data_IF_691430211029
#
_entry.id   IF_691430211029
#
_cell.length_a   1.000
_cell.length_b   1.000
_cell.length_c   1.000
_cell.angle_alpha   90.00
_cell.angle_beta   90.00
_cell.angle_gamma   90.00
#
_symmetry.space_group_name_H-M   'P 1'
#
loop_
_entity.id
_entity.type
_entity.pdbx_description
1 polymer ?
#
# COMPACT_ATOMS: atom_id res chain seq x y z
N UNK A 1 -39.84 -18.17 60.47
CA UNK A 1 -38.25 -18.37 59.41
C UNK A 1 -37.47 -19.19 60.45
N UNK A 2 -37.18 -20.23 59.47
CA UNK A 2 -35.67 -21.33 59.82
C UNK A 2 -34.57 -21.04 59.55
N UNK A 3 -34.00 -21.42 60.32
CA UNK A 3 -32.18 -20.99 60.61
C UNK A 3 -31.99 -20.87 59.10
N UNK A 4 -32.86 -22.09 58.13
CA UNK A 4 -32.33 -21.45 56.66
C UNK A 4 -32.73 -20.18 55.42
N UNK A 5 -34.07 -19.88 56.22
CA UNK A 5 -34.49 -18.75 55.63
C UNK A 5 -33.28 -17.36 55.89
N UNK A 6 -33.01 -17.59 57.18
CA UNK A 6 -31.94 -16.68 57.61
C UNK A 6 -30.19 -16.65 56.98
N UNK A 7 -30.00 -17.73 56.75
CA UNK A 7 -28.44 -18.05 55.41
C UNK A 7 -28.99 -17.59 53.96
N UNK A 8 -30.12 -17.72 53.83
CA UNK A 8 -30.23 -17.63 52.31
C UNK A 8 -30.93 -15.86 52.14
N UNK A 9 -31.46 -15.40 52.76
CA UNK A 9 -31.28 -13.70 53.15
C UNK A 9 -29.87 -13.19 52.86
N UNK A 10 -29.12 -13.52 54.10
CA UNK A 10 -27.80 -13.05 54.03
C UNK A 10 -27.14 -13.77 52.78
N UNK A 11 -26.84 -14.65 51.87
CA UNK A 11 -26.45 -14.76 50.44
C UNK A 11 -27.03 -14.42 49.62
N UNK A 12 -28.34 -13.74 49.75
CA UNK A 12 -28.73 -13.10 48.76
C UNK A 12 -28.30 -11.95 48.71
N UNK A 13 -28.56 -10.66 49.80
CA UNK A 13 -27.39 -9.13 50.47
C UNK A 13 -26.21 -9.43 49.85
N UNK A 14 -25.31 -10.38 49.69
CA UNK A 14 -23.95 -10.46 49.61
C UNK A 14 -23.73 -10.68 47.98
N UNK A 15 -24.82 -11.01 47.37
CA UNK A 15 -24.82 -11.05 45.98
C UNK A 15 -25.15 -9.83 45.21
N UNK A 16 -26.21 -9.22 45.61
CA UNK A 16 -26.44 -7.63 45.31
C UNK A 16 -25.49 -6.76 46.14
N UNK A 17 -24.75 -6.59 47.03
CA UNK A 17 -23.75 -5.92 47.00
C UNK A 17 -22.54 -6.33 46.31
N UNK A 18 -22.04 -8.06 45.68
CA UNK A 18 -21.11 -7.59 45.44
C UNK A 18 -21.00 -7.60 43.54
N UNK A 19 -22.59 -7.20 43.34
CA UNK A 19 -22.44 -6.93 42.33
C UNK A 19 -22.83 -5.36 41.75
N UNK A 20 -22.51 -4.56 43.09
CA UNK A 20 -22.62 -3.16 42.53
C UNK A 20 -21.71 -2.03 42.56
N UNK A 21 -20.86 -2.90 41.95
CA UNK A 21 -19.41 -1.85 41.99
C UNK A 21 -18.58 -2.35 40.46
N UNK A 22 -19.56 -2.60 39.55
CA UNK A 22 -19.34 -2.58 38.09
C UNK A 22 -19.86 -1.72 36.98
N UNK A 23 -20.34 -1.02 37.53
CA UNK A 23 -20.60 0.68 37.03
C UNK A 23 -19.77 1.58 37.30
N UNK A 24 -18.26 1.33 37.20
CA UNK A 24 -17.35 2.12 36.80
C UNK A 24 -17.82 2.83 36.36
N UNK A 25 -18.25 4.58 36.37
CA UNK A 25 -18.65 5.74 35.86
C UNK A 25 -17.91 5.62 34.57
N UNK A 26 -18.86 5.21 33.30
CA UNK A 26 -17.68 5.33 31.69
C UNK A 26 -16.51 6.38 32.51
N UNK A 27 -15.70 5.91 32.20
CA UNK A 27 -13.98 6.13 32.67
C UNK A 27 -13.95 6.10 30.97
N UNK A 28 -13.70 7.56 31.03
CA UNK A 28 -13.53 8.21 29.49
C UNK A 28 -12.15 6.89 28.49
N UNK A 29 -13.02 5.56 28.26
CA UNK A 29 -12.45 4.86 27.26
C UNK A 29 -11.33 5.59 26.14
N UNK A 30 -11.96 6.57 25.68
CA UNK A 30 -10.28 7.87 25.07
C UNK A 30 -9.28 7.41 25.73
N UNK A 31 -8.28 6.41 25.49
CA UNK A 31 -7.41 6.85 25.91
C UNK A 31 -6.50 7.88 24.85
N UNK A 32 -7.20 9.09 24.48
CA UNK A 32 -6.73 9.92 23.87
C UNK A 32 -5.85 10.79 24.39
N UNK A 33 -4.72 10.38 23.75
CA UNK A 33 -3.53 11.15 24.23
C UNK A 33 -3.01 12.49 23.37
N UNK A 34 -4.39 12.62 22.35
CA UNK A 34 -4.04 13.62 21.39
C UNK A 34 -4.71 15.18 22.20
N UNK A 35 -3.72 15.45 22.19
CA UNK A 35 -3.73 17.38 22.79
C UNK A 35 -4.01 18.54 21.85
N UNK A 36 -4.32 18.33 20.64
CA UNK A 36 -4.67 19.30 19.52
C UNK A 36 -6.34 19.66 20.06
N UNK A 37 -6.80 20.66 20.50
CA UNK A 37 -7.78 21.76 20.15
C UNK A 37 -8.13 22.04 18.80
N UNK A 38 -9.22 21.62 18.08
CA UNK A 38 -9.31 21.92 16.85
C UNK A 38 -10.50 22.55 16.80
N UNK A 39 -10.19 23.81 16.76
CA UNK A 39 -11.43 24.82 16.33
C UNK A 39 -11.62 25.22 14.86
N UNK A 40 -12.74 25.69 14.64
CA UNK A 40 -13.39 26.70 13.25
C UNK A 40 -11.87 27.92 12.66
N UNK A 41 -11.53 28.41 13.80
CA UNK A 41 -10.54 28.99 12.77
C UNK A 41 -9.00 28.57 13.01
N UNK A 42 -8.90 27.11 13.38
CA UNK A 42 -7.43 26.43 13.20
C UNK A 42 -6.99 25.31 12.33
N UNK A 43 -8.88 24.42 12.35
CA UNK A 43 -8.74 23.28 11.80
C UNK A 43 -8.71 23.54 9.81
N UNK A 44 -8.52 24.49 9.35
CA UNK A 44 -8.14 25.03 8.40
C UNK A 44 -6.69 24.82 7.59
N UNK A 45 -5.89 25.39 8.60
CA UNK A 45 -4.28 24.74 9.00
C UNK A 45 -4.02 24.02 9.00
N UNK A 46 -4.58 23.17 10.46
CA UNK A 46 -4.11 21.62 10.28
C UNK A 46 -4.70 20.85 9.39
N UNK A 47 -5.59 20.81 8.44
CA UNK A 47 -5.69 19.98 7.53
C UNK A 47 -4.87 20.27 5.93
N UNK A 48 -4.01 21.36 5.75
CA UNK A 48 -3.33 21.52 4.99
C UNK A 48 -2.25 21.41 5.39
N UNK A 49 -1.62 21.24 6.59
CA UNK A 49 -0.15 20.92 6.99
C UNK A 49 -0.26 18.96 6.56
N UNK A 50 -1.38 18.44 7.43
CA UNK A 50 -1.60 17.44 6.99
C UNK A 50 -1.44 16.31 5.81
N UNK A 51 -1.97 16.98 4.90
CA UNK A 51 -2.00 17.14 3.43
C UNK A 51 -0.58 17.53 3.35
N UNK A 52 0.17 18.34 3.47
CA UNK A 52 1.77 18.68 3.08
C UNK A 52 2.70 17.44 3.74
N UNK A 53 2.21 17.05 4.54
CA UNK A 53 3.37 16.58 5.63
C UNK A 53 3.17 14.71 5.25
N UNK A 54 2.15 14.21 4.97
CA UNK A 54 1.97 12.61 5.13
C UNK A 54 1.63 12.72 3.11
N UNK A 55 0.97 13.06 2.89
CA UNK A 55 0.64 12.39 1.78
C UNK A 55 1.68 13.37 0.07
N UNK A 56 1.63 14.49 -0.03
CA UNK A 56 2.54 15.44 -0.79
C UNK A 56 3.88 14.86 -0.82
N UNK A 57 4.69 14.97 0.13
CA UNK A 57 6.04 14.20 -0.04
C UNK A 57 6.22 12.64 -0.39
N UNK A 58 5.32 12.11 0.22
CA UNK A 58 5.49 10.40 0.00
C UNK A 58 4.77 10.14 -1.38
N UNK A 59 3.82 10.50 -1.88
CA UNK A 59 3.50 10.83 -3.12
C UNK A 59 4.29 11.12 -3.96
N UNK A 60 5.27 12.78 -3.91
CA UNK A 60 5.74 12.87 -4.90
C UNK A 60 7.55 12.29 -4.72
N UNK A 61 7.78 11.70 -3.80
CA UNK A 61 9.22 10.50 -3.61
C UNK A 61 8.99 9.73 -4.07
N UNK A 62 7.95 8.43 -4.60
CA UNK A 62 7.73 7.60 -5.00
C UNK A 62 9.05 6.96 -5.23
N UNK A 63 9.20 6.51 -3.47
CA UNK A 63 9.67 5.17 -3.06
C UNK A 63 10.05 3.80 -3.47
N UNK A 64 8.70 3.38 -4.05
CA UNK A 64 8.94 2.21 -4.19
C UNK A 64 8.91 1.85 -5.98
N UNK A 65 9.52 3.36 -6.63
CA UNK A 65 10.56 3.29 -7.93
C UNK A 65 11.71 3.52 -7.94
N UNK A 66 12.23 2.87 -6.94
CA UNK A 66 14.07 2.93 -6.30
C UNK A 66 14.69 1.98 -5.68
N UNK A 67 14.17 0.91 -6.05
CA UNK A 67 14.39 -0.16 -5.15
C UNK A 67 15.03 -1.02 -6.00
N UNK A 68 15.05 -1.03 -7.19
CA UNK A 68 15.92 -1.94 -8.41
C UNK A 68 16.91 -0.90 -9.16
N UNK A 69 17.48 -1.65 -10.07
CA UNK A 69 18.50 -0.76 -11.22
C UNK A 69 17.65 -0.25 -12.68
N UNK A 70 16.33 -1.21 -12.53
CA UNK A 70 15.66 -0.48 -14.01
C UNK A 70 15.16 0.93 -13.30
N UNK A 71 14.56 1.18 -12.44
CA UNK A 71 14.52 2.51 -12.00
C UNK A 71 15.68 3.66 -13.10
N UNK A 72 16.68 3.24 -12.74
CA UNK A 72 17.97 4.02 -12.92
C UNK A 72 18.73 3.58 -14.20
N UNK A 73 18.12 3.16 -15.29
CA UNK A 73 18.38 2.98 -16.80
C UNK A 73 19.33 1.81 -16.37
N UNK A 74 18.87 0.64 -15.83
CA UNK A 74 20.10 -0.46 -15.64
C UNK A 74 21.22 -0.34 -14.76
N UNK A 75 21.22 0.70 -14.19
CA UNK A 75 22.96 1.36 -14.00
C UNK A 75 22.95 0.57 -12.54
N UNK A 76 23.65 -0.57 -11.94
CA UNK A 76 23.76 -0.98 -11.10
C UNK A 76 24.37 -0.01 -9.86
N UNK A 77 25.47 0.55 -10.16
CA UNK A 77 26.35 1.79 -9.33
C UNK A 77 27.00 2.50 -10.10
N UNK A 78 26.99 3.18 -9.40
CA UNK A 78 27.34 5.25 -10.67
C UNK A 78 26.59 5.84 -10.60
N UNK A 79 27.18 7.53 -11.50
CA UNK A 79 26.03 8.04 -11.49
C UNK A 79 25.03 8.01 -12.64
N UNK A 80 23.91 8.43 -12.46
CA UNK A 80 22.61 8.34 -13.37
C UNK A 80 22.16 9.97 -13.74
N UNK A 81 22.26 10.56 -14.83
CA UNK A 81 20.86 11.65 -15.08
C UNK A 81 19.89 11.31 -14.83
N UNK A 82 19.12 12.41 -14.04
CA UNK A 82 17.62 12.39 -13.60
C UNK A 82 16.92 12.81 -15.28
N UNK A 83 15.69 12.38 -15.71
CA UNK A 83 15.10 12.49 -17.23
C UNK A 83 14.80 14.59 -16.82
N UNK A 84 14.67 14.85 -15.58
CA UNK A 84 14.64 15.98 -15.81
C UNK A 84 15.61 17.03 -15.93
N UNK A 85 16.64 16.53 -15.04
CA UNK A 85 17.86 17.49 -15.27
C UNK A 85 18.47 17.23 -13.77
N UNK A 86 20.10 17.37 -13.32
CA UNK A 86 20.57 16.73 -12.18
C UNK A 86 20.83 15.67 -12.10
N UNK A 87 21.14 14.52 -10.93
CA UNK A 87 21.95 13.47 -11.17
C UNK A 87 21.04 12.40 -10.10
N UNK A 88 21.39 11.22 -9.54
CA UNK A 88 21.78 10.60 -8.71
C UNK A 88 22.97 9.28 -8.70
N UNK A 89 23.71 8.84 -7.59
CA UNK A 89 24.32 8.32 -7.28
C UNK A 89 23.86 6.97 -6.70
N UNK A 90 23.97 6.26 -7.55
CA UNK A 90 23.27 4.46 -7.40
C UNK A 90 24.14 3.38 -6.95
N UNK A 91 23.74 3.01 -5.61
CA UNK A 91 24.26 1.36 -5.59
C UNK A 91 23.83 0.23 -5.04
N UNK A 92 23.10 -0.16 -6.04
CA UNK A 92 22.45 -1.61 -5.95
C UNK A 92 23.32 -2.87 -5.75
N UNK A 93 22.79 -3.78 -5.09
CA UNK A 93 23.36 -4.97 -5.02
C UNK A 93 23.88 -6.03 -6.01
N UNK A 94 22.31 -5.53 -7.28
CA UNK A 94 22.13 -6.56 -8.56
C UNK A 94 22.17 -5.66 -9.64
N UNK A 95 22.53 -5.99 -10.70
CA UNK A 95 22.02 -5.03 -12.09
C UNK A 95 20.76 -5.31 -12.37
N UNK A 96 19.74 -4.57 -13.17
CA UNK A 96 18.65 -5.19 -13.80
C UNK A 96 18.27 -6.18 -14.29
N UNK A 97 17.69 -7.06 -13.86
CA UNK A 97 17.41 -8.78 -13.74
C UNK A 97 17.99 -9.60 -12.97
N UNK A 98 18.89 -8.79 -11.88
CA UNK A 98 19.45 -9.98 -11.01
C UNK A 98 19.14 -10.20 -10.19
N UNK A 99 18.87 -11.46 -9.22
CA UNK A 99 18.17 -11.78 -7.85
C UNK A 99 18.80 -11.26 -6.72
N UNK A 100 17.58 -10.76 -6.22
CA UNK A 100 17.69 -9.93 -4.91
C UNK A 100 18.05 -10.73 -3.72
N UNK A 101 18.36 -10.77 -3.11
CA UNK A 101 18.48 -11.91 -1.39
C UNK A 101 18.45 -11.11 -0.39
N UNK A 102 17.33 -11.95 0.35
CA UNK A 102 17.69 -11.50 1.85
C UNK A 102 19.24 -11.15 2.52
N UNK A 103 19.30 -9.87 3.31
CA UNK A 103 20.46 -8.59 3.37
C UNK A 103 21.13 -8.04 2.44
N UNK A 104 20.66 -7.88 0.72
CA UNK A 104 21.17 -7.06 0.48
C UNK A 104 21.13 -5.88 0.29
N UNK A 105 21.98 -4.76 0.42
CA UNK A 105 21.66 -3.38 0.46
C UNK A 105 21.92 -2.64 -0.81
N UNK A 106 21.01 -0.94 -0.73
CA UNK A 106 21.45 -0.37 -1.61
C UNK A 106 21.43 1.10 -1.11
N UNK A 107 21.28 1.88 -2.16
CA UNK A 107 21.82 3.27 -1.69
C UNK A 107 21.86 3.98 -2.95
N UNK A 108 20.75 5.16 -2.66
CA UNK A 108 20.68 6.23 -3.81
C UNK A 108 20.95 7.49 -3.02
N UNK A 109 21.72 8.61 -3.69
CA UNK A 109 22.25 9.86 -3.20
C UNK A 109 21.28 11.09 -4.57
N UNK A 110 21.07 11.73 -4.02
CA UNK A 110 19.95 12.35 -5.39
C UNK A 110 20.63 13.82 -5.17
N UNK A 111 21.20 14.49 -6.13
CA UNK A 111 21.14 15.70 -6.49
C UNK A 111 20.51 16.07 -7.24
N UNK A 112 19.90 17.31 -6.95
CA UNK A 112 18.63 18.09 -7.60
C UNK A 112 18.39 16.90 -8.53
N UNK A 113 18.31 16.10 -8.33
CA UNK A 113 17.38 15.05 -9.85
C UNK A 113 15.88 15.25 -9.42
N UNK A 114 15.26 15.48 -10.29
CA UNK A 114 14.03 15.68 -11.53
C UNK A 114 13.01 14.40 -11.31
N UNK A 115 12.35 13.75 -10.67
CA UNK A 115 11.75 12.77 -11.47
C UNK A 115 10.70 12.98 -12.65
N UNK A 116 9.80 11.68 -12.60
CA UNK A 116 9.06 11.70 -14.06
C UNK A 116 7.99 12.71 -13.61
N UNK A 117 7.64 12.95 -12.31
CA UNK A 117 6.78 14.29 -11.51
C UNK A 117 7.02 15.56 -11.86
N UNK A 118 8.32 15.93 -11.54
CA UNK A 118 8.32 16.87 -12.45
C UNK A 118 8.90 17.67 -10.39
N UNK A 119 9.35 16.54 -9.45
CA UNK A 119 9.71 17.06 -8.08
C UNK A 119 11.00 16.90 -8.18
N UNK A 120 11.70 17.86 -7.80
CA UNK A 120 13.17 17.95 -7.42
C UNK A 120 13.84 17.18 -6.22
N UNK A 121 14.60 16.17 -5.95
CA UNK A 121 14.53 15.24 -5.32
C UNK A 121 16.58 15.64 -4.88
N UNK A 122 16.65 15.33 -3.36
CA UNK A 122 18.11 15.70 -2.82
C UNK A 122 18.11 14.71 -1.70
N UNK A 123 19.28 14.48 -1.10
CA UNK A 123 19.63 13.63 0.30
C UNK A 123 19.67 12.01 -0.42
N UNK A 124 19.83 11.50 0.76
CA UNK A 124 19.97 10.02 0.28
C UNK A 124 18.80 9.06 0.89
N UNK A 125 18.70 8.09 -0.12
CA UNK A 125 17.79 6.74 0.09
C UNK A 125 18.58 5.84 0.43
N UNK A 126 18.53 4.79 1.71
CA UNK A 126 19.06 3.76 1.10
C UNK A 126 18.29 2.36 2.07
N UNK A 127 18.41 1.16 1.53
CA UNK A 127 17.85 0.47 2.14
C UNK A 127 18.37 -1.31 1.61
N UNK A 128 18.01 -2.14 2.81
CA UNK A 128 18.20 -3.31 3.47
C UNK A 128 17.20 -4.38 2.77
N UNK A 129 17.51 -5.29 1.56
CA UNK A 129 16.19 -6.12 1.78
C UNK A 129 15.65 -7.13 2.82
N UNK A 130 14.56 -7.02 3.47
CA UNK A 130 14.35 -8.13 4.54
C UNK A 130 14.50 -9.65 4.09
N UNK A 131 13.02 -9.56 3.63
CA UNK A 131 12.30 -11.10 2.82
C UNK A 131 11.70 -10.84 1.40
N UNK A 132 12.23 -11.56 0.26
CA UNK A 132 11.55 -11.53 -1.14
C UNK A 132 10.75 -13.16 -1.18
N UNK A 133 9.30 -12.69 -0.67
CA UNK A 133 8.44 -13.91 -1.07
C UNK A 133 8.46 -13.92 -3.22
N UNK A 134 7.53 -15.36 -2.90
CA UNK A 134 7.54 -15.74 -4.57
C UNK A 134 8.38 -15.42 -5.16
N UNK A 135 8.16 -16.33 -6.86
CA UNK A 135 9.55 -16.71 -7.67
C UNK A 135 9.48 -15.92 -8.17
N UNK A 136 9.19 -14.68 -8.08
CA UNK A 136 9.94 -13.79 -8.79
C UNK A 136 10.76 -12.50 -8.33
N UNK A 137 12.03 -12.84 -7.82
CA UNK A 137 13.35 -12.53 -7.16
C UNK A 137 13.82 -11.20 -8.06
N UNK A 138 13.67 -11.15 -9.43
CA UNK A 138 13.99 -10.00 -10.26
C UNK A 138 13.08 -8.84 -9.90
N UNK A 139 12.03 -9.35 -9.95
CA UNK A 139 10.91 -8.29 -9.54
C UNK A 139 10.64 -7.68 -11.31
N UNK A 140 10.62 -9.06 -12.06
CA UNK A 140 10.23 -8.73 -13.70
C UNK A 140 8.56 -8.31 -13.77
N UNK A 141 8.66 -7.14 -14.50
CA UNK A 141 7.57 -6.72 -14.72
C UNK A 141 6.54 -7.78 -16.44
N UNK A 142 7.92 -8.24 -17.04
CA UNK A 142 7.82 -8.66 -18.03
C UNK A 142 8.73 -10.37 -18.30
N UNK A 143 8.21 -11.25 -17.38
CA UNK A 143 9.01 -12.76 -16.89
C UNK A 143 8.08 -12.85 -18.13
N UNK A 144 9.43 -14.16 -18.36
CA UNK A 144 9.40 -15.03 -19.57
C UNK A 144 8.75 -16.57 -19.14
N UNK A 145 8.16 -17.71 -19.48
CA UNK A 145 8.04 -19.16 -19.03
C UNK A 145 9.42 -19.52 -18.18
N UNK A 146 10.46 -19.35 -19.70
CA UNK A 146 11.89 -19.74 -19.15
C UNK A 146 12.42 -19.18 -17.71
N UNK A 147 12.59 -17.83 -17.98
CA UNK A 147 12.58 -17.42 -16.55
C UNK A 147 11.67 -17.85 -15.14
N UNK A 148 11.06 -18.32 -15.69
CA UNK A 148 9.90 -18.86 -14.21
C UNK A 148 10.58 -19.72 -13.96
N UNK A 149 10.59 -21.11 -15.16
CA UNK A 149 11.45 -22.17 -14.86
C UNK A 149 12.79 -22.27 -14.26
N UNK A 150 13.60 -21.11 -14.97
CA UNK A 150 14.97 -20.99 -14.37
C UNK A 150 15.00 -20.77 -12.58
N UNK A 151 13.66 -19.55 -12.12
CA UNK A 151 13.72 -19.17 -10.66
C UNK A 151 12.85 -20.61 -10.33
N UNK A 152 12.39 -21.48 -10.71
CA UNK A 152 11.99 -22.45 -9.66
C UNK A 152 13.19 -23.30 -9.62
N UNK A 153 13.69 -23.40 -10.42
CA UNK A 153 15.40 -24.25 -10.32
C UNK A 153 16.17 -23.52 -8.94
N UNK A 154 16.43 -22.33 -9.39
CA UNK A 154 17.27 -21.62 -8.28
C UNK A 154 16.55 -21.70 -7.02
N UNK A 155 14.97 -21.79 -6.80
CA UNK A 155 14.70 -22.00 -5.33
C UNK A 155 14.23 -23.40 -4.49
N UNK A 156 14.97 -24.16 -5.74
CA UNK A 156 15.09 -25.69 -5.46
C UNK A 156 13.80 -26.02 -5.23
N UNK A 157 12.47 -25.47 -6.09
CA UNK A 157 10.87 -26.15 -6.17
C UNK A 157 11.12 -27.14 -6.77
N UNK A 158 11.88 -27.16 -7.76
CA UNK A 158 12.33 -28.30 -8.81
C UNK A 158 14.12 -28.57 -8.60
N UNK A 159 14.40 -29.66 -8.48
CA UNK A 159 15.64 -30.10 -9.12
C UNK A 159 16.44 -30.50 -10.84
N UNK A 160 16.74 -29.37 -11.30
CA UNK A 160 17.19 -29.25 -12.34
C UNK A 160 17.51 -30.31 -13.27
N UNK A 161 17.79 -31.54 -12.58
CA UNK A 161 18.24 -32.89 -13.22
C UNK A 161 16.85 -33.67 -13.28
N UNK A 162 15.76 -33.73 -12.58
CA UNK A 162 15.02 -34.75 -12.29
C UNK A 162 13.67 -34.51 -12.32
N UNK A 163 13.05 -33.37 -12.65
CA UNK A 163 12.20 -33.37 -13.71
C UNK A 163 11.83 -33.55 -14.99
N UNK A 164 10.52 -33.51 -15.49
CA UNK A 164 10.04 -33.64 -16.71
C UNK A 164 9.20 -32.55 -17.28
N UNK A 165 10.09 -32.14 -18.24
CA UNK A 165 9.05 -30.60 -18.92
C UNK A 165 8.09 -31.05 -19.89
N UNK A 166 6.81 -31.13 -20.01
CA UNK A 166 6.19 -30.86 -20.42
C UNK A 166 5.36 -29.95 -20.58
N UNK A 167 5.59 -29.09 -22.11
CA UNK A 167 5.45 -27.64 -22.79
C UNK A 167 4.43 -28.00 -23.74
N UNK A 168 3.43 -27.25 -23.93
CA UNK A 168 2.46 -27.35 -24.71
C UNK A 168 1.51 -26.22 -25.14
N UNK A 169 0.71 -25.64 -26.28
CA UNK A 169 -0.31 -24.52 -26.13
C UNK A 169 -1.67 -25.28 -26.38
N UNK A 170 -2.48 -24.99 -25.38
CA UNK A 170 -3.90 -25.33 -25.10
C UNK A 170 -5.09 -24.57 -24.85
N UNK A 171 -5.84 -24.85 -24.87
CA UNK A 171 -7.49 -23.49 -24.64
C UNK A 171 -7.39 -24.17 -23.22
N UNK A 172 -7.70 -25.33 -22.68
CA UNK A 172 -7.65 -25.83 -21.64
C UNK A 172 -6.44 -27.00 -21.07
N UNK A 173 -6.28 -27.27 -20.05
CA UNK A 173 -5.68 -28.19 -18.87
C UNK A 173 -5.97 -28.95 -18.46
N UNK A 174 -6.42 -30.20 -18.49
CA UNK A 174 -6.88 -31.40 -17.26
C UNK A 174 -5.48 -32.12 -16.74
N UNK A 175 -5.46 -32.29 -15.25
CA UNK A 175 -4.78 -33.23 -14.31
C UNK A 175 -6.01 -34.60 -14.13
N UNK A 176 -6.00 -35.35 -14.47
CA UNK A 176 -6.67 -36.78 -14.32
C UNK A 176 -5.97 -38.11 -13.61
N UNK A 177 -5.59 -38.14 -11.82
CA UNK A 177 -5.30 -39.52 -11.70
C UNK A 177 -6.36 -40.61 -11.84
N UNK A 178 -5.94 -41.49 -12.42
CA UNK A 178 -6.08 -42.85 -12.58
C UNK A 178 -4.99 -44.00 -12.22
N UNK A 179 -5.68 -45.06 -10.78
CA UNK A 179 -4.50 -45.67 -10.10
C UNK A 179 -3.26 -45.14 -9.82
N UNK A 180 -2.53 -45.58 -10.43
CA UNK A 180 -0.84 -45.75 -10.09
C UNK A 180 -0.58 -44.62 -10.97
N UNK A 181 -1.40 -43.62 -11.99
CA UNK A 181 -0.95 -42.43 -13.15
C UNK A 181 -1.58 -41.45 -12.53
N UNK A 182 -0.80 -40.17 -13.17
CA UNK A 182 -1.41 -38.70 -13.78
C UNK A 182 -1.78 -38.94 -15.23
N UNK A 183 -2.66 -38.48 -15.91
CA UNK A 183 -2.76 -38.22 -16.76
C UNK A 183 -2.59 -36.75 -17.17
N UNK A 184 -1.79 -35.57 -17.35
CA UNK A 184 -2.23 -34.32 -18.19
C UNK A 184 -2.18 -34.42 -19.31
N UNK A 185 -3.47 -33.78 -19.63
CA UNK A 185 -4.27 -33.89 -20.83
C UNK A 185 -4.49 -32.18 -21.51
N UNK A 186 -3.84 -32.12 -22.13
CA UNK A 186 -3.75 -30.64 -23.08
C UNK A 186 -5.21 -30.72 -23.99
N UNK A 187 -6.03 -30.08 -23.92
CA UNK A 187 -7.86 -29.51 -24.20
C UNK A 187 -7.63 -28.34 -25.45
N UNK A 188 -8.20 -28.69 -26.57
CA UNK A 188 -8.24 -27.37 -27.65
C UNK A 188 -10.09 -27.20 -27.74
N UNK A 189 -10.40 -26.84 -28.13
CA UNK A 189 -11.79 -25.97 -28.48
C UNK A 189 -12.06 -26.62 -29.55
N UNK A 190 -13.24 -27.30 -30.42
CA UNK A 190 -13.52 -28.16 -31.16
C UNK A 190 -13.40 -26.91 -32.50
N UNK A 191 -13.07 -26.49 -33.64
CA UNK A 191 -13.28 -25.65 -34.48
C UNK A 191 -14.86 -25.78 -35.47
N UNK A 192 -15.09 -26.85 -35.26
CA UNK A 192 -17.16 -27.23 -35.56
C UNK A 192 -18.48 -27.18 -34.49
N UNK A 193 -17.46 -26.80 -33.29
CA UNK A 193 -18.69 -26.91 -31.97
C UNK A 193 -17.57 -26.09 -30.97
N UNK A 194 -18.20 -24.97 -30.49
CA UNK A 194 -17.65 -24.02 -29.13
C UNK A 194 -17.83 -24.89 -28.37
N UNK A 195 -19.27 -25.78 -28.18
CA UNK A 195 -19.30 -26.16 -26.87
C UNK A 195 -18.45 -27.25 -26.07
N UNK A 196 -17.87 -27.93 -27.40
CA UNK A 196 -16.52 -29.21 -27.11
C UNK A 196 -15.76 -28.61 -27.32
N UNK A 197 -14.84 -29.53 -26.37
CA UNK A 197 -13.20 -29.30 -25.68
C UNK A 197 -12.68 -31.08 -26.53
N UNK A 198 -12.21 -30.87 -27.35
CA UNK A 198 -11.06 -32.25 -28.11
C UNK A 198 -9.86 -31.95 -27.20
N UNK A 199 -9.52 -33.49 -26.95
CA UNK A 199 -7.95 -33.70 -26.36
C UNK A 199 -6.89 -33.64 -27.43
N UNK A 200 -5.91 -32.81 -27.69
CA UNK A 200 -5.10 -32.65 -28.42
C UNK A 200 -3.44 -33.39 -28.01
N UNK A 201 -3.73 -33.67 -26.75
CA UNK A 201 -2.12 -34.12 -25.77
C UNK A 201 -2.58 -35.11 -24.73
N UNK A 202 -1.73 -35.97 -24.71
CA UNK A 202 -1.94 -36.41 -23.25
C UNK A 202 -0.55 -36.94 -22.87
N UNK A 203 -0.11 -36.58 -21.56
CA UNK A 203 1.36 -37.43 -21.22
C UNK A 203 0.51 -38.01 -19.97
N UNK A 204 1.82 -39.21 -19.85
CA UNK A 204 1.48 -40.26 -18.62
C UNK A 204 2.83 -39.82 -17.59
N UNK A 205 1.90 -39.46 -16.44
CA UNK A 205 3.05 -39.38 -15.84
C UNK A 205 3.05 -40.61 -14.64
N UNK A 206 4.02 -41.04 -14.01
CA UNK A 206 3.97 -41.63 -12.85
C UNK A 206 3.73 -41.08 -11.43
N UNK A 207 3.24 -41.31 -10.65
CA UNK A 207 2.86 -40.94 -9.27
C UNK A 207 4.01 -40.23 -8.65
N UNK A 208 5.55 -40.80 -8.63
CA UNK A 208 6.62 -40.55 -8.12
C UNK A 208 7.41 -39.73 -8.94
N UNK A 209 7.05 -39.19 -10.01
CA UNK A 209 7.55 -38.73 -10.73
C UNK A 209 8.09 -36.99 -10.60
N UNK A 210 8.54 -36.33 -10.75
CA UNK A 210 8.57 -34.75 -10.98
C UNK A 210 8.19 -33.88 -12.23
N UNK A 211 6.93 -33.18 -12.53
CA UNK A 211 7.40 -32.72 -13.90
C UNK A 211 6.88 -31.54 -13.55
N UNK A 212 7.40 -30.64 -14.81
CA UNK A 212 6.91 -29.04 -14.93
C UNK A 212 6.03 -29.23 -16.35
N UNK A 213 4.43 -28.84 -16.15
CA UNK A 213 3.80 -28.51 -16.35
C UNK A 213 3.54 -27.15 -17.13
N UNK A 214 3.48 -26.66 -18.58
CA UNK A 214 3.04 -24.92 -19.27
C UNK A 214 1.95 -25.72 -19.55
N UNK A 215 1.39 -24.67 -20.14
CA UNK A 215 0.03 -25.10 -20.98
C UNK A 215 0.23 -22.94 -21.17
N UNK A 216 0.86 -22.64 -22.48
CA UNK A 216 0.99 -21.61 -22.93
C UNK A 216 -0.25 -21.35 -23.54
N UNK A 217 -0.47 -19.76 -24.14
CA UNK A 217 -1.32 -19.27 -24.97
C UNK A 217 -1.36 -19.76 -26.53
N UNK A 218 -1.90 -19.60 -27.62
CA UNK A 218 -1.88 -20.01 -28.58
C UNK A 218 -1.19 -19.08 -29.35
N UNK A 219 -0.22 -17.91 -28.24
CA UNK A 219 0.30 -16.73 -29.55
C UNK A 219 1.52 -16.39 -29.05
N UNK A 220 2.21 -16.76 -29.45
CA UNK A 220 4.05 -17.01 -29.56
C UNK A 220 4.64 -17.07 -28.57
N UNK A 221 5.84 -17.87 -28.79
CA UNK A 221 6.99 -18.69 -28.15
C UNK A 221 7.75 -17.34 -26.74
N UNK A 222 8.02 -16.03 -27.68
CA UNK A 222 8.74 -15.28 -27.19
C UNK A 222 8.22 -14.22 -25.87
N UNK A 223 6.46 -14.12 -26.14
CA UNK A 223 5.41 -13.53 -25.30
C UNK A 223 6.04 -13.54 -23.89
N UNK A 224 5.26 -12.48 -23.13
CA UNK A 224 5.99 -12.25 -21.76
C UNK A 224 4.51 -13.22 -21.41
N UNK A 225 5.20 -14.01 -19.93
CA UNK A 225 4.10 -14.53 -19.23
C UNK A 225 2.34 -14.20 -19.24
N UNK A 226 2.62 -12.50 -19.10
CA UNK A 226 1.36 -11.96 -19.11
C UNK A 226 0.76 -12.07 -20.54
N UNK A 227 1.77 -11.49 -21.62
CA UNK A 227 0.80 -11.59 -22.70
C UNK A 227 0.70 -13.08 -23.40
N UNK A 228 0.89 -13.99 -22.93
CA UNK A 228 0.94 -15.51 -23.47
C UNK A 228 -0.15 -16.27 -22.36
N UNK A 229 -0.50 -15.77 -21.39
CA UNK A 229 -1.66 -16.08 -20.55
C UNK A 229 -1.16 -17.10 -20.16
N UNK A 230 0.59 -17.40 -19.89
CA UNK A 230 0.69 -18.85 -20.03
C UNK A 230 0.52 -19.51 -18.53
N UNK A 231 0.16 -20.67 -18.17
CA UNK A 231 0.24 -21.22 -17.02
C UNK A 231 1.30 -22.46 -16.81
N UNK A 232 1.81 -21.91 -15.26
CA UNK A 232 3.00 -23.22 -15.16
C UNK A 232 2.43 -24.40 -13.62
N UNK A 233 2.61 -25.57 -14.19
CA UNK A 233 2.37 -26.28 -12.82
C UNK A 233 3.20 -27.11 -12.53
N UNK A 234 3.89 -27.26 -11.16
CA UNK A 234 4.83 -27.98 -10.60
C UNK A 234 4.01 -29.41 -10.27
N UNK A 235 3.96 -30.70 -11.08
CA UNK A 235 3.49 -31.83 -10.34
C UNK A 235 4.58 -32.69 -9.18
N UNK A 236 3.96 -33.14 -8.35
CA UNK A 236 4.74 -33.84 -7.47
C UNK A 236 4.33 -34.95 -6.70
N UNK A 237 4.55 -35.98 -6.18
CA UNK A 237 3.73 -37.13 -5.75
C UNK A 237 2.04 -37.15 -6.66
N UNK A 238 2.30 -36.85 -7.61
CA UNK A 238 0.92 -37.07 -8.42
C UNK A 238 0.02 -36.09 -8.07
N UNK A 239 0.49 -34.98 -7.28
CA UNK A 239 -0.54 -33.71 -6.93
C UNK A 239 0.52 -32.31 -7.77
N UNK A 240 -0.84 -31.83 -8.58
CA UNK A 240 -0.46 -30.72 -8.91
C UNK A 240 -0.54 -29.57 -8.38
N UNK A 241 0.60 -28.40 -8.35
CA UNK A 241 0.38 -27.35 -7.87
C UNK A 241 0.41 -25.98 -8.72
N UNK A 242 0.15 -25.33 -8.74
CA UNK A 242 -0.25 -23.84 -9.71
C UNK A 242 0.91 -22.92 -9.31
N UNK A 243 1.65 -22.45 -10.04
CA UNK A 243 2.73 -21.37 -9.75
C UNK A 243 2.53 -20.64 -10.24
N UNK A 244 2.31 -19.23 -9.33
CA UNK A 244 2.47 -17.95 -9.98
C UNK A 244 4.31 -17.15 -9.91
N UNK A 245 4.33 -17.47 -11.15
CA UNK A 245 5.69 -16.89 -11.41
C UNK A 245 5.85 -15.54 -11.58
N UNK A 246 4.48 -14.64 -11.66
CA UNK A 246 4.30 -13.41 -11.42
C UNK A 246 4.76 -12.70 -10.29
N UNK A 247 4.03 -13.31 -9.25
CA UNK A 247 3.58 -12.84 -7.44
C UNK A 247 5.65 -12.71 -6.97
N UNK A 248 5.38 -11.86 -6.57
CA UNK A 248 6.41 -11.58 -5.61
C UNK A 248 5.96 -10.60 -4.61
N UNK A 249 6.35 -10.55 -3.03
CA UNK A 249 6.21 -9.60 -2.21
C UNK A 249 7.60 -9.41 -2.01
N UNK A 250 7.88 -7.95 -1.71
CA UNK A 250 9.60 -7.89 -1.03
C UNK A 250 9.58 -7.26 0.35
N UNK A 251 9.74 -7.00 0.99
CA UNK A 251 10.40 -6.39 1.98
C UNK A 251 11.05 -5.69 2.34
N UNK A 252 11.25 -4.45 2.95
CA UNK A 252 12.78 -3.32 2.57
C UNK A 252 12.50 -2.72 3.83
N UNK A 253 13.96 -2.42 4.30
CA UNK A 253 14.23 -1.66 5.17
C UNK A 253 14.30 -0.50 4.58
N UNK A 254 14.08 1.15 5.01
CA UNK A 254 14.57 1.91 3.94
C UNK A 254 14.47 3.28 5.37
N UNK A 255 16.48 3.88 5.03
CA UNK A 255 16.51 4.78 5.77
C UNK A 255 16.21 5.94 5.18
N UNK A 256 15.50 7.32 5.35
CA UNK A 256 15.75 8.60 5.05
C UNK A 256 17.07 9.40 5.28
N UNK A 257 17.72 9.97 4.65
CA UNK A 257 18.78 10.68 5.50
C UNK A 257 18.76 12.31 4.76
N UNK A 258 17.48 13.14 5.33
CA UNK A 258 17.95 14.43 4.59
C UNK A 258 17.13 14.74 3.08
N UNK A 259 16.44 13.62 2.91
CA UNK A 259 15.37 13.12 1.64
C UNK A 259 14.57 14.69 1.47
N UNK A 260 15.05 15.40 0.65
CA UNK A 260 14.31 16.78 0.14
C UNK A 260 13.43 16.47 -1.00
N UNK A 261 12.02 16.80 -0.93
CA UNK A 261 11.71 17.18 -2.14
C UNK A 261 10.60 18.11 -2.77
N UNK A 262 10.99 19.02 -3.44
CA UNK A 262 10.83 19.90 -3.72
C UNK A 262 9.68 19.67 -5.20
N UNK A 263 8.33 20.05 -4.66
CA UNK A 263 7.09 19.86 -5.51
C UNK A 263 6.26 21.41 -5.33
N UNK A 264 5.88 21.90 -6.85
CA UNK A 264 4.84 22.65 -6.66
C UNK A 264 5.31 23.98 -5.40
N UNK A 265 6.72 24.13 -5.62
CA UNK A 265 6.67 25.32 -4.83
C UNK A 265 7.00 25.00 -3.25
N UNK A 266 6.96 23.78 -2.93
CA UNK A 266 7.31 23.98 -1.41
C UNK A 266 8.17 22.36 -1.11
N UNK A 267 9.02 23.09 0.12
CA UNK A 267 10.03 21.91 -0.08
C UNK A 267 9.39 20.80 1.20
N UNK A 268 9.71 19.59 0.85
CA UNK A 268 9.90 18.94 2.44
C UNK A 268 11.17 18.16 2.37
N UNK A 269 11.57 18.00 3.94
CA UNK A 269 12.58 17.32 4.13
C UNK A 269 11.76 15.92 4.72
N UNK A 270 12.40 14.70 4.51
CA UNK A 270 11.87 13.31 5.82
C UNK A 270 13.17 12.84 5.82
N UNK A 271 13.42 12.86 7.30
CA UNK A 271 14.54 11.65 7.49
C UNK A 271 13.86 10.73 8.30
N UNK A 272 14.27 9.20 8.68
CA UNK A 272 13.74 8.20 9.65
C UNK A 272 14.23 7.21 8.74
N UNK A 273 12.93 6.31 9.44
CA UNK A 273 13.20 4.84 8.97
C UNK A 273 11.70 4.57 8.67
N UNK A 274 11.90 3.82 7.61
CA UNK A 274 10.46 3.04 7.17
C UNK A 274 10.52 1.62 6.60
N UNK A 275 9.76 0.67 7.15
CA UNK A 275 9.54 -0.99 6.15
C UNK A 275 9.07 -0.47 5.35
N UNK A 276 9.03 -0.75 3.85
CA UNK A 276 8.49 -0.83 2.76
C UNK A 276 8.27 -2.06 2.15
N UNK A 277 6.85 -2.68 1.97
CA UNK A 277 6.16 -3.60 1.35
C UNK A 277 5.89 -3.84 -0.25
N UNK A 278 6.50 -3.68 -0.97
CA UNK A 278 6.17 -3.95 -2.53
C UNK A 278 5.38 -5.32 -2.68
N UNK A 279 3.87 -5.00 -3.65
CA UNK A 279 3.86 -6.89 -4.02
C UNK A 279 3.42 -6.45 -5.25
N UNK A 280 3.29 -7.64 -6.21
CA UNK A 280 2.10 -7.51 -7.38
C UNK A 280 1.21 -9.11 -7.31
N UNK A 281 0.16 -9.28 -7.49
CA UNK A 281 -0.50 -10.26 -7.66
C UNK A 281 -1.60 -10.75 -6.51
N UNK A 282 -1.83 -9.81 -5.52
CA UNK A 282 -2.22 -9.98 -4.37
C UNK A 282 -3.70 -9.13 -4.38
N UNK A 283 -4.67 -9.47 -3.88
CA UNK A 283 -5.97 -9.10 -3.28
C UNK A 283 -6.49 -9.40 -1.70
N UNK A 284 -5.81 -7.85 -1.06
CA UNK A 284 -6.23 -8.17 0.13
C UNK A 284 -5.28 -6.51 1.12
N UNK A 285 -6.01 -6.52 2.26
CA UNK A 285 -5.11 -5.19 3.21
C UNK A 285 -4.01 -6.68 3.27
N UNK A 286 -2.89 -5.39 3.36
CA UNK A 286 -1.12 -6.49 3.36
C UNK A 286 -1.58 -6.73 5.19
N UNK A 287 -2.49 -6.07 5.59
CA UNK A 287 -2.72 -6.15 7.15
C UNK A 287 -3.10 -7.60 7.72
N UNK A 288 -3.59 -8.15 6.33
CA UNK A 288 -4.49 -9.54 6.51
C UNK A 288 -3.34 -10.75 6.43
N UNK A 289 -3.69 -11.21 7.59
CA UNK A 289 -2.42 -12.29 7.61
C UNK A 289 -2.62 -13.76 6.18
N UNK A 290 -3.51 -13.63 5.66
CA UNK A 290 -4.07 -14.04 4.40
C UNK A 290 -4.86 -13.81 3.07
N UNK A 291 -3.61 -12.83 2.41
CA UNK A 291 -4.46 -12.45 1.40
C UNK A 291 -4.68 -13.41 0.34
N UNK A 292 -6.11 -13.03 -0.37
CA UNK A 292 -6.59 -13.95 -1.58
C UNK A 292 -6.01 -13.34 -2.89
N UNK A 293 -5.49 -14.61 -3.39
CA UNK A 293 -4.72 -14.19 -4.81
C UNK A 293 -5.94 -13.90 -5.77
N UNK A 294 -5.77 -12.66 -6.50
CA UNK A 294 -6.70 -12.19 -8.10
C UNK A 294 -5.60 -11.88 -8.85
N UNK A 295 -6.43 -11.62 -10.23
CA UNK A 295 -5.98 -11.40 -11.47
C UNK A 295 -4.75 -10.19 -11.29
N UNK A 296 -3.57 -10.92 -11.44
CA UNK A 296 -2.26 -10.53 -11.38
C UNK A 296 -1.92 -8.58 -11.10
N UNK A 297 -2.55 -8.23 -11.59
CA UNK A 297 -2.31 -6.40 -12.25
C UNK A 297 -2.31 -5.72 -11.47
N UNK A 298 -2.61 -5.88 -10.10
CA UNK A 298 -2.50 -4.76 -8.96
C UNK A 298 -0.98 -4.64 -8.42
N UNK A 299 -0.29 -3.80 -8.74
CA UNK A 299 0.50 -3.30 -7.77
C UNK A 299 0.65 -2.56 -6.75
N UNK A 300 0.92 -3.22 -5.28
CA UNK A 300 0.31 -2.57 -4.05
C UNK A 300 1.85 -2.55 -3.66
N UNK A 301 1.77 -0.88 -2.65
CA UNK A 301 2.58 -0.83 -1.98
C UNK A 301 2.27 0.09 -0.57
N UNK A 302 3.29 -0.51 0.31
CA UNK A 302 3.11 0.14 1.78
C UNK A 302 4.45 1.21 2.27
N UNK A 303 4.26 1.90 3.05
CA UNK A 303 5.10 1.85 4.02
C UNK A 303 4.84 1.95 5.54
N UNK A 304 5.75 1.56 6.21
CA UNK A 304 5.19 1.78 8.07
C UNK A 304 6.59 2.29 8.86
N UNK A 305 6.25 2.85 10.07
CA UNK A 305 7.36 3.07 10.73
C UNK A 305 6.95 4.77 11.31
N UNK A 306 8.12 5.44 11.44
CA UNK A 306 8.34 6.54 12.19
C UNK A 306 9.55 7.56 11.28
N UNK A 307 9.02 8.71 11.30
CA UNK A 307 10.02 9.42 10.15
C UNK A 307 9.49 10.96 10.64
N UNK A 308 9.96 11.72 10.45
CA UNK A 308 10.46 13.57 11.06
C UNK A 308 10.22 13.76 9.17
N UNK A 309 8.86 15.09 9.47
CA UNK A 309 9.09 15.89 8.38
C UNK A 309 9.41 17.14 8.38
N UNK A 310 9.68 18.02 7.44
CA UNK A 310 10.05 18.91 8.22
C UNK A 310 9.20 20.30 6.62
N UNK A 311 8.53 20.52 6.49
CA UNK A 311 7.94 21.94 5.60
C UNK A 311 8.88 23.20 5.34
N UNK A 312 9.32 23.56 4.40
CA UNK A 312 10.07 24.72 4.09
C UNK A 312 9.16 25.65 2.80
N UNK A 313 8.49 26.56 3.26
CA UNK A 313 8.20 27.39 2.61
C UNK A 313 8.72 29.05 2.47
N UNK A 314 8.89 30.10 1.71
CA UNK A 314 9.67 30.99 1.94
C UNK A 314 8.91 31.77 3.37
N UNK A 315 7.50 31.73 3.74
CA UNK A 315 7.62 32.13 5.55
C UNK A 315 7.30 31.49 6.23
N UNK A 316 7.44 30.29 6.33
CA UNK A 316 6.94 29.25 7.25
C UNK A 316 7.52 27.91 7.07
N UNK A 317 8.40 27.67 8.22
CA UNK A 317 9.09 26.64 8.67
C UNK A 317 8.34 25.97 9.43
N UNK A 318 8.05 24.48 9.41
CA UNK A 318 7.04 23.88 10.55
C UNK A 318 8.11 22.05 10.44
N UNK A 319 8.54 21.96 11.71
CA UNK A 319 8.58 20.81 11.85
C UNK A 319 7.93 19.53 12.57
N UNK A 320 7.63 18.09 12.52
CA UNK A 320 6.55 17.72 12.46
C UNK A 320 7.24 15.81 12.84
N UNK A 321 6.86 15.19 13.91
CA UNK A 321 7.27 13.52 14.35
C UNK A 321 5.80 13.36 13.47
N UNK A 322 6.06 11.94 12.84
CA UNK A 322 5.24 11.07 12.45
C UNK A 322 5.16 9.98 13.03
N UNK A 323 4.64 9.13 13.99
CA UNK A 323 4.93 8.14 14.54
C UNK A 323 3.61 6.92 14.03
N UNK A 324 4.15 5.78 13.96
CA UNK A 324 3.34 4.85 13.86
C UNK A 324 2.64 4.88 12.26
N UNK A 325 3.32 5.49 11.16
CA UNK A 325 2.88 5.55 9.95
C UNK A 325 2.57 4.64 9.67
N UNK A 326 1.11 4.38 8.74
CA UNK A 326 0.80 3.17 7.87
C UNK A 326 0.38 4.07 6.66
N UNK A 327 1.24 3.24 5.06
CA UNK A 327 0.53 4.52 3.98
C UNK A 327 0.75 3.24 2.84
N UNK A 328 -0.74 3.42 2.36
CA UNK A 328 -0.53 2.40 1.53
C UNK A 328 -0.74 2.64 0.13
N UNK A 329 -0.57 2.22 -1.37
CA UNK A 329 -0.62 3.14 -2.49
C UNK A 329 -1.07 1.63 -3.34
N UNK A 330 -2.12 1.78 -4.00
CA UNK A 330 -2.72 0.65 -4.87
C UNK A 330 -2.30 1.37 -6.42
N UNK A 331 -1.95 0.65 -7.68
CA UNK A 331 -2.02 1.13 -8.79
C UNK A 331 -3.28 -0.29 -10.12
N UNK A 332 -3.99 0.39 -10.72
CA UNK A 332 -4.77 -0.08 -11.29
C UNK A 332 -4.77 -0.92 -12.70
N UNK A 333 -5.14 -2.04 -12.92
CA UNK A 333 -4.92 -3.32 -13.71
C UNK A 333 -4.47 -2.66 -15.16
N UNK A 334 -5.03 -2.00 -15.66
CA UNK A 334 -5.52 -1.58 -16.78
C UNK A 334 -4.47 -0.65 -17.85
N UNK A 335 -3.87 0.32 -17.18
CA UNK A 335 -3.23 1.44 -18.08
C UNK A 335 -1.72 1.75 -17.27
N UNK A 336 -2.11 0.82 -16.09
CA UNK A 336 -1.16 1.84 -14.95
C UNK A 336 -1.79 3.15 -14.03
N UNK A 337 -2.22 3.77 -14.73
CA UNK A 337 -2.50 5.13 -15.09
C UNK A 337 -3.56 5.67 -13.98
N UNK A 338 -4.32 5.20 -12.60
CA UNK A 338 -5.25 5.59 -11.75
C UNK A 338 -4.09 4.69 -10.87
N UNK A 339 -4.07 5.26 -9.65
CA UNK A 339 -3.89 4.88 -8.64
C UNK A 339 -4.84 5.12 -7.30
N UNK A 340 -4.98 4.42 -6.05
CA UNK A 340 -5.67 4.84 -4.57
C UNK A 340 -4.43 4.95 -3.89
N UNK A 341 -4.71 5.92 -2.64
CA UNK A 341 -3.71 5.69 -1.61
C UNK A 341 -4.85 5.91 -0.22
N UNK A 342 -3.93 5.74 0.81
CA UNK A 342 -4.97 5.39 2.17
C UNK A 342 -3.43 6.22 3.16
N UNK A 343 -4.01 6.66 4.52
CA UNK A 343 -3.04 6.35 5.40
C UNK A 343 -3.48 6.80 6.89
N UNK A 344 -2.52 6.35 7.88
CA UNK A 344 -3.23 6.48 9.31
C UNK A 344 -1.79 6.56 9.79
N UNK A 345 -1.78 7.68 10.53
CA UNK A 345 -0.65 7.97 11.65
C UNK A 345 -1.11 8.64 12.80
N UNK A 346 -0.48 9.12 13.99
CA UNK A 346 -0.02 10.19 14.99
C UNK A 346 1.08 11.28 14.53
N UNK A 347 0.66 12.08 14.61
CA UNK A 347 1.35 13.43 13.92
C UNK A 347 1.33 14.18 15.45
N UNK A 348 3.05 14.39 15.81
CA UNK A 348 3.13 15.04 16.67
C UNK A 348 3.75 16.39 16.36
N UNK A 349 3.29 17.51 16.21
CA UNK A 349 3.97 18.85 15.51
C UNK A 349 4.58 19.89 16.98
N UNK A 350 5.97 20.42 16.52
CA UNK A 350 6.02 21.74 17.29
C UNK A 350 6.16 23.16 16.86
N UNK A 351 4.81 23.61 16.47
CA UNK A 351 4.72 24.87 16.12
C UNK A 351 4.79 26.08 17.07
N UNK A 352 5.60 27.01 17.45
CA UNK A 352 5.92 27.99 18.65
C UNK A 352 5.92 27.58 19.45
N UNK A 353 6.38 26.34 19.76
CA UNK A 353 6.63 25.75 21.01
C UNK A 353 5.95 25.39 21.87
N UNK A 354 4.72 24.89 21.20
CA UNK A 354 3.41 24.04 21.78
C UNK A 354 3.97 22.81 21.10
N UNK A 355 3.49 21.64 21.57
CA UNK A 355 3.45 20.15 21.26
C UNK A 355 1.90 20.13 21.11
N UNK A 356 1.30 19.41 20.04
CA UNK A 356 0.21 19.22 19.87
C UNK A 356 0.20 17.67 19.07
N UNK A 357 -0.30 16.75 19.49
CA UNK A 357 -0.70 15.48 19.38
C UNK A 357 -2.28 15.17 18.24
N UNK A 358 -2.29 14.59 17.18
CA UNK A 358 -2.99 14.69 16.33
C UNK A 358 -3.48 13.34 15.32
N UNK A 359 -4.46 12.44 15.28
CA UNK A 359 -4.43 11.31 14.56
C UNK A 359 -4.45 12.55 12.89
N UNK A 360 -4.41 11.81 12.25
CA UNK A 360 -4.53 11.53 10.82
C UNK A 360 -4.70 10.51 9.88
N UNK A 361 -5.81 10.64 9.49
CA UNK A 361 -6.75 8.88 9.15
C UNK A 361 -7.33 9.46 7.84
N UNK A 362 -6.79 8.41 6.85
CA UNK A 362 -7.91 8.40 5.44
C UNK A 362 -8.80 7.16 5.73
N UNK A 363 -10.29 7.81 6.25
CA UNK A 363 -11.45 7.32 6.21
C UNK A 363 -12.14 6.85 4.64
N UNK A 364 -11.66 6.92 3.79
CA UNK A 364 -12.13 6.54 2.67
C UNK A 364 -10.59 6.90 1.72
N UNK A 365 -10.31 6.19 1.00
CA UNK A 365 -8.90 6.16 -0.07
C UNK A 365 -9.32 7.22 -1.11
N UNK A 366 -8.31 8.38 -1.31
CA UNK A 366 -8.42 9.10 -2.25
C UNK A 366 -7.70 8.35 -3.70
N UNK A 367 -8.17 8.37 -4.89
CA UNK A 367 -7.94 8.24 -6.04
C UNK A 367 -7.38 9.00 -7.03
N UNK A 368 -6.69 8.85 -8.03
CA UNK A 368 -6.43 9.92 -8.76
C UNK A 368 -5.48 8.73 -10.42
N UNK A 369 -5.08 10.18 -11.01
CA UNK A 369 -4.65 9.51 -12.16
C UNK A 369 -3.08 10.28 -12.29
N UNK A 370 -2.08 8.85 -12.22
CA UNK A 370 -0.68 9.08 -12.65
C UNK A 370 -0.29 10.74 -13.36
N UNK A 371 0.56 11.24 -12.97
CA UNK A 371 0.94 12.24 -13.33
C UNK A 371 -0.15 13.96 -13.07
N UNK A 372 -0.59 13.74 -12.72
CA UNK A 372 -1.79 14.81 -11.98
C UNK A 372 -1.37 15.23 -10.85
N UNK A 373 -1.29 16.35 -10.44
CA UNK A 373 -0.86 16.65 -9.16
C UNK A 373 -1.75 16.76 -7.84
N UNK A 374 -2.29 16.61 -8.17
CA UNK A 374 -3.83 16.49 -7.22
C UNK A 374 -4.84 14.86 -7.53
N UNK A 375 -5.00 14.49 -6.32
CA UNK A 375 -6.64 13.25 -5.99
C UNK A 375 -7.44 14.12 -7.17
N UNK A 376 -7.36 12.44 -8.59
CA UNK A 376 -9.06 13.38 -9.36
C UNK A 376 -10.06 12.89 -8.86
N UNK A 377 -9.80 11.29 -8.23
CA UNK A 377 -11.43 10.74 -7.75
C UNK A 377 -12.23 11.43 -6.92
N UNK A 378 -13.50 11.59 -7.24
CA UNK A 378 -14.71 11.30 -6.37
C UNK A 378 -14.87 10.26 -4.91
N UNK A 379 -14.49 11.25 -3.83
CA UNK A 379 -14.93 10.38 -2.41
C UNK A 379 -14.08 9.84 -1.58
N UNK A 380 -12.62 10.48 -1.65
CA UNK A 380 -11.64 10.60 -0.96
C UNK A 380 -11.40 11.32 0.77
N UNK A 381 -11.63 10.55 1.73
CA UNK A 381 -11.44 11.55 2.73
C UNK A 381 -10.55 11.59 3.69
N UNK A 382 -9.74 13.10 3.69
CA UNK A 382 -8.63 12.69 5.08
C UNK A 382 -9.22 13.55 6.04
N UNK A 383 -9.36 12.77 7.38
CA UNK A 383 -9.84 13.18 9.07
C UNK A 383 -8.22 13.43 9.74
N UNK A 384 -9.11 14.28 10.55
CA UNK A 384 -8.12 14.78 11.57
C UNK A 384 -8.61 14.61 12.65
N UNK A 385 -8.54 13.99 13.76
CA UNK A 385 -8.61 14.16 15.00
C UNK A 385 -8.49 14.26 16.41
N UNK A 386 -8.84 15.53 17.29
CA UNK A 386 -7.94 16.10 17.93
C UNK A 386 -8.82 15.60 19.22
N UNK A 387 -8.40 16.60 20.29
CA UNK A 387 -8.62 16.28 21.69
C UNK A 387 -10.83 16.02 21.69
N UNK A 388 -10.94 15.28 22.57
CA UNK A 388 -12.92 15.33 22.89
C UNK A 388 -13.35 15.50 21.45
N UNK A 389 -13.10 14.24 20.71
CA UNK A 389 -13.28 13.80 19.45
C UNK A 389 -13.72 14.65 18.76
N UNK A 390 -13.23 15.66 18.97
CA UNK A 390 -13.40 17.24 17.93
C UNK A 390 -12.28 16.63 16.35
N UNK A 391 -12.79 16.78 15.57
CA UNK A 391 -12.64 16.64 14.18
C UNK A 391 -12.98 17.59 12.67
N UNK A 392 -12.00 17.82 12.15
CA UNK A 392 -12.12 18.51 10.71
C UNK A 392 -11.69 16.89 9.41
N UNK A 393 -12.23 17.83 8.51
CA UNK A 393 -11.76 16.62 7.23
C UNK A 393 -12.29 17.41 6.33
N UNK A 394 -11.09 16.69 5.11
CA UNK A 394 -11.16 17.41 3.55
C UNK A 394 -11.64 16.04 2.81
N UNK A 395 -13.23 16.27 2.31
CA UNK A 395 -13.51 15.28 1.12
C UNK A 395 -13.32 15.61 -0.89
N UNK A 396 -12.76 14.83 -1.06
CA UNK A 396 -12.38 15.18 -2.67
C UNK A 396 -13.39 14.95 -3.42
N UNK A 397 -14.01 15.94 -4.40
CA UNK A 397 -14.65 16.34 -4.87
C UNK A 397 -14.61 15.97 -6.64
N UNK A 398 -13.32 15.59 -6.66
CA UNK A 398 -12.56 15.58 -8.00
C UNK A 398 -11.56 16.43 -8.50
N UNK A 399 -11.14 16.62 -9.31
CA UNK A 399 -9.48 17.23 -9.96
C UNK A 399 -9.80 18.58 -9.44
N UNK A 400 -11.28 19.24 -8.99
CA UNK A 400 -11.25 20.66 -9.50
C UNK A 400 -11.22 21.22 -7.87
N UNK A 401 -11.90 20.56 -6.49
CA UNK A 401 -12.70 20.95 -5.46
C UNK A 401 -11.90 19.84 -4.95
N UNK A 402 -12.13 20.18 -3.81
CA UNK A 402 -12.31 19.59 -2.37
C UNK A 402 -13.61 20.24 -1.26
N UNK A 403 -13.96 20.11 -0.03
CA UNK A 403 -14.73 20.08 0.77
C UNK A 403 -14.55 20.14 2.01
N UNK A 404 -14.57 20.99 2.41
CA UNK A 404 -14.36 20.87 4.23
C UNK A 404 -15.33 20.98 5.06
N UNK A 405 -15.13 20.05 5.89
CA UNK A 405 -16.34 19.79 6.93
C UNK A 405 -15.64 20.11 8.37
N UNK A 406 -16.09 20.67 9.62
CA UNK A 406 -15.52 21.05 11.12
C UNK A 406 -16.65 20.66 11.94
N UNK A 407 -16.32 19.99 12.72
CA UNK A 407 -16.64 18.91 13.68
C UNK A 407 -16.09 20.04 15.27
N UNK A 408 -15.98 21.08 15.41
CA UNK A 408 -14.68 21.46 16.33
C UNK A 408 -15.18 21.72 17.89
N UNK A 409 -16.48 21.01 18.00
CA UNK A 409 -17.13 20.85 19.36
C UNK A 409 -17.77 19.40 19.95
N UNK A 410 -16.91 18.57 19.09
CA UNK A 410 -17.00 16.98 19.33
C UNK A 410 -18.34 16.76 19.38
N UNK A 411 -18.88 15.76 19.89
CA UNK A 411 -19.85 14.98 19.95
C UNK A 411 -20.76 15.57 21.44
N UNK A 412 -21.66 16.88 21.55
CA UNK A 412 -22.28 18.22 22.58
C UNK A 412 -23.40 17.26 22.58
N UNK A 413 -23.74 16.13 22.06
CA UNK A 413 -25.41 15.19 21.99
C UNK A 413 -25.34 14.29 22.63
N UNK A 414 -24.26 13.55 22.79
CA UNK A 414 -23.74 12.32 23.67
C UNK A 414 -24.40 11.03 22.23
N UNK A 415 -23.89 11.41 21.33
CA UNK A 415 -24.94 10.42 20.06
C UNK A 415 -23.45 9.32 19.82
N UNK A 416 -22.25 9.51 20.26
CA UNK A 416 -21.19 8.91 19.78
C UNK A 416 -21.16 9.34 18.46
N UNK A 417 -21.56 10.75 18.09
CA UNK A 417 -20.97 11.10 16.85
C UNK A 417 -20.53 12.57 17.11
N UNK A 418 -19.52 13.41 16.24
CA UNK A 418 -19.25 14.63 16.34
C UNK A 418 -20.41 15.02 15.42
N UNK A 419 -20.44 16.53 16.30
CA UNK A 419 -21.79 17.74 16.02
C UNK A 419 -20.82 18.31 14.77
N UNK A 420 -21.48 18.66 13.82
CA UNK A 420 -21.21 19.60 13.15
C UNK A 420 -21.00 21.18 13.58
N UNK A 421 -20.16 21.65 13.68
CA UNK A 421 -20.34 23.23 14.31
C UNK A 421 -20.11 23.97 12.77
N UNK A 422 -19.81 24.08 11.51
CA UNK A 422 -19.66 24.76 10.30
C UNK A 422 -20.27 24.21 9.69
N UNK A 423 -20.66 25.25 8.53
CA UNK A 423 -21.21 24.74 7.28
C UNK A 423 -20.17 24.40 6.19
N UNK A 424 -20.34 23.28 5.53
CA UNK A 424 -19.86 22.30 4.72
C UNK A 424 -19.29 23.80 3.33
N UNK A 425 -18.01 23.98 3.01
CA UNK A 425 -18.08 24.57 2.52
C UNK A 425 -16.94 24.22 1.05
N UNK A 426 -16.66 24.41 -0.07
CA UNK A 426 -16.30 24.05 -0.60
C UNK A 426 -15.20 24.91 -1.23
N UNK A 427 -13.71 24.33 -1.58
CA UNK A 427 -12.35 25.11 -2.35
C UNK A 427 -11.64 24.36 -3.20
N UNK A 428 -11.10 25.42 -4.46
CA UNK A 428 -10.54 24.88 -5.01
C UNK A 428 -8.86 23.94 -4.41
N UNK A 429 -8.14 23.17 -5.36
CA UNK A 429 -7.19 22.63 -4.99
C UNK A 429 -5.92 23.81 -4.86
N UNK A 430 -6.25 24.83 -5.84
CA UNK A 430 -5.13 26.01 -5.34
C UNK A 430 -5.68 26.78 -4.79
N UNK A 431 -6.67 27.38 -4.25
CA UNK A 431 -6.86 27.77 -2.88
C UNK A 431 -6.71 27.13 -1.55
N UNK A 432 -6.95 25.93 -1.70
CA UNK A 432 -6.19 24.40 -0.43
C UNK A 432 -4.76 24.88 -0.51
N UNK A 433 -3.84 24.83 -0.99
CA UNK A 433 -3.14 24.55 -1.27
C UNK A 433 -1.65 26.00 -0.92
N UNK A 434 -2.34 26.78 -1.75
CA UNK A 434 -2.04 28.05 -1.24
C UNK A 434 -2.35 28.53 -0.12
N UNK A 435 -3.11 28.08 0.74
CA UNK A 435 -3.88 28.80 1.80
C UNK A 435 -4.57 29.98 1.85
N UNK A 436 -5.27 30.27 0.67
CA UNK A 436 -5.77 31.53 0.31
C UNK A 436 -7.52 30.80 0.21
N UNK A 437 -7.82 30.12 1.04
CA UNK A 437 -9.76 29.97 1.36
C UNK A 437 -10.48 30.99 1.93
N UNK A 438 -11.52 30.79 1.73
CA UNK A 438 -12.61 32.32 2.45
C UNK A 438 -13.48 31.18 2.64
N UNK A 439 -13.88 30.89 4.25
CA UNK A 439 -15.04 30.51 4.60
C UNK A 439 -16.54 31.18 4.25
N UNK A 440 -17.64 30.81 3.50
CA UNK A 440 -18.65 31.46 3.32
C UNK A 440 -19.17 32.57 4.78
N UNK A 441 -19.50 33.70 4.64
CA UNK A 441 -19.80 34.24 5.46
C UNK A 441 -21.20 33.45 6.56
N UNK A 442 -21.08 32.78 7.86
CA UNK A 442 -21.86 32.31 8.32
C UNK A 442 -23.34 33.18 8.49
N UNK A 443 -23.97 32.25 7.72
CA UNK A 443 -25.51 33.09 7.84
C UNK A 443 -25.76 31.78 9.35
N UNK A 444 -26.17 32.63 10.37
CA UNK A 444 -26.75 32.84 11.12
C UNK A 444 -27.60 30.95 11.07
N UNK A 445 -27.31 29.73 11.40
CA UNK A 445 -27.65 28.48 11.68
C UNK A 445 -28.21 28.93 12.96
N UNK A 446 -30.03 29.44 12.79
CA UNK A 446 -30.63 29.39 13.84
C UNK A 446 -31.37 28.14 14.78
N UNK A 447 -30.22 27.68 15.81
CA UNK A 447 -30.20 26.91 16.78
C UNK A 447 -32.05 26.70 16.93
#
# INVERSE_FOLDING_TARGET
MSRLARAFLYSLTVLVVGCGEFIVDDQDFSDNRRTLDITNDNAEAYLWSSYQIIFSPLYFARLHEMLDARDFNDVQSGSVACPGGGSAVVNFPNASGGRYEESDDFSINYTACFNATGAQLNGEVSGKYKETEGYNKTFATDLTVAQCITNLELDEKIDADRYELIDDQASGLIFDKQGARLFVRYMEQDPQDDQLAIEKRVEELSLDQIAVVVNRSATDFDSSFEEDGARVFVVEDGVQEQIDCAYFNRFVDITLKDLTVDAQGITHSLSGKLELSNSMGVKGNINDERPELTTRDDLFYALKGDISSEIDLVNLNESYSIDGLDWGMRFGSADDSSWSATFNTEVVSLIDGAIFEVAVTTRSPFGGVLGQDNPTEQGGIITLEGVDDEAAAIRILGASAISVVIEAEGDQNGDGRSDQTSPIFNVTWNDFLDRNFVRPPVENIIR
#
